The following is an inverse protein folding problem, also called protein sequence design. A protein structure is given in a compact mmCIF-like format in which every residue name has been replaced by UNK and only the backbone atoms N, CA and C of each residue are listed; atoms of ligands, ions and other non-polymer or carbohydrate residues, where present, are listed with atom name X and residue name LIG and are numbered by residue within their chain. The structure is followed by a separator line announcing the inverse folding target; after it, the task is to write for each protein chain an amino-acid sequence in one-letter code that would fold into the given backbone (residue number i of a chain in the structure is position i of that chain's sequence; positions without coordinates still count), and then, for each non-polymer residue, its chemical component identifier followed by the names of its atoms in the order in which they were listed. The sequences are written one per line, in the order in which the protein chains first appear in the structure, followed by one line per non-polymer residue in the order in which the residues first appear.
data_IF_178440000289
#
_entry.id   IF_178440000289
#
_cell.length_a   1.000
_cell.length_b   1.000
_cell.length_c   1.000
_cell.angle_alpha   90.00
_cell.angle_beta   90.00
_cell.angle_gamma   90.00
#
_symmetry.space_group_name_H-M   'P 1'
#
loop_
_entity.id
_entity.type
_entity.pdbx_description
1 polymer ?
#
# COMPACT_ATOMS: atom_id res chain seq x y z
N UNK A 1 8.54 -25.92 11.42
CA UNK A 1 8.28 -25.36 10.09
C UNK A 1 8.45 -24.03 10.27
N UNK A 2 9.17 -23.56 9.56
CA UNK A 2 9.78 -21.83 9.20
C UNK A 2 8.60 -21.26 8.95
N UNK A 3 8.20 -20.06 9.99
CA UNK A 3 7.08 -18.99 9.39
C UNK A 3 7.34 -18.79 8.04
N UNK A 4 6.15 -18.96 7.86
CA UNK A 4 6.02 -18.16 6.25
C UNK A 4 6.23 -16.55 6.16
N UNK A 5 7.06 -15.24 5.45
CA UNK A 5 7.37 -13.95 6.01
C UNK A 5 5.97 -13.43 5.28
N UNK A 6 4.99 -12.34 5.99
CA UNK A 6 4.19 -11.81 5.62
C UNK A 6 4.64 -11.02 4.69
N UNK A 7 3.72 -10.05 3.26
CA UNK A 7 4.49 -8.89 2.57
C UNK A 7 5.73 -8.15 3.02
N UNK A 8 5.32 -7.46 4.07
CA UNK A 8 6.24 -6.21 4.75
C UNK A 8 7.82 -7.01 5.03
N UNK A 9 7.59 -8.34 5.73
CA UNK A 9 9.07 -8.69 6.07
C UNK A 9 9.41 -9.16 4.98
N UNK A 10 8.72 -9.15 3.68
CA UNK A 10 9.73 -10.22 2.86
C UNK A 10 10.03 -8.48 2.13
N UNK A 11 9.57 -7.38 1.85
CA UNK A 11 10.06 -6.27 1.55
C UNK A 11 10.89 -5.65 2.62
N UNK A 12 10.94 -6.03 3.63
CA UNK A 12 12.06 -5.49 4.42
C UNK A 12 13.69 -6.86 4.75
N UNK A 13 12.84 -7.57 4.04
CA UNK A 13 14.18 -8.90 3.67
C UNK A 13 14.84 -8.16 2.37
N UNK A 14 14.57 -7.43 1.32
CA UNK A 14 14.96 -6.90 0.22
C UNK A 14 14.05 -8.02 -1.12
N UNK A 15 13.48 -8.83 -0.21
CA UNK A 15 12.58 -9.95 -1.84
C UNK A 15 12.07 -9.47 -2.47
N UNK A 16 11.75 -9.81 -4.13
CA UNK A 16 10.94 -9.34 -4.56
C UNK A 16 9.58 -9.66 -4.37
N UNK A 17 8.53 -8.99 -4.49
CA UNK A 17 6.97 -9.71 -4.33
C UNK A 17 6.17 -9.13 -5.48
N UNK A 18 5.31 -10.45 -5.97
CA UNK A 18 4.78 -10.11 -6.91
C UNK A 18 3.43 -10.08 -7.25
N UNK A 19 2.93 -8.94 -7.22
CA UNK A 19 1.63 -8.63 -7.37
C UNK A 19 0.64 -9.19 -8.54
N UNK A 20 -0.78 -9.44 -8.58
CA UNK A 20 -1.59 -9.96 -9.63
C UNK A 20 -2.88 -9.10 -9.36
N UNK A 21 -3.01 -8.28 -10.72
CA UNK A 21 -4.45 -6.85 -10.58
C UNK A 21 -5.67 -8.33 -10.64
N UNK A 22 -6.62 -7.48 -10.10
CA UNK A 22 -8.10 -8.13 -10.24
C UNK A 22 -9.05 -7.16 -10.87
N UNK A 23 -10.10 -7.09 -11.42
CA UNK A 23 -11.34 -6.07 -11.91
C UNK A 23 -11.97 -5.83 -10.79
N UNK A 24 -12.26 -4.34 -11.18
CA UNK A 24 -13.20 -3.46 -9.61
C UNK A 24 -14.48 -4.78 -9.53
N UNK A 25 -15.07 -5.36 -10.46
CA UNK A 25 -16.28 -6.54 -10.30
C UNK A 25 -15.34 -7.67 -9.91
N UNK A 26 -14.38 -8.06 -9.58
CA UNK A 26 -14.17 -9.31 -9.19
C UNK A 26 -14.75 -10.43 -7.78
N UNK A 27 -15.16 -11.25 -8.95
CA UNK A 27 -15.86 -12.22 -7.85
C UNK A 27 -14.94 -12.79 -7.38
N UNK A 28 -15.40 -13.86 -5.99
CA UNK A 28 -14.26 -14.70 -5.19
C UNK A 28 -14.12 -15.62 -6.34
N UNK A 29 -14.80 -16.52 -7.29
CA UNK A 29 -14.26 -17.69 -8.03
C UNK A 29 -13.18 -17.06 -9.11
N UNK A 30 -13.60 -15.67 -9.56
CA UNK A 30 -12.73 -14.95 -10.34
C UNK A 30 -11.23 -14.55 -10.23
N UNK A 31 -11.22 -14.19 -8.52
CA UNK A 31 -10.03 -13.89 -7.79
C UNK A 31 -9.15 -15.20 -7.58
N UNK A 32 -10.08 -16.48 -7.36
CA UNK A 32 -9.18 -17.78 -7.33
C UNK A 32 -8.68 -18.30 -8.05
N UNK A 33 -9.35 -17.66 -9.50
CA UNK A 33 -8.82 -18.54 -10.93
C UNK A 33 -7.53 -17.72 -11.27
N UNK A 34 -7.65 -16.61 -11.02
CA UNK A 34 -6.83 -15.77 -11.19
C UNK A 34 -5.12 -15.77 -10.52
N UNK A 35 -5.57 -16.16 -9.23
CA UNK A 35 -4.74 -16.66 -7.73
C UNK A 35 -4.27 -17.73 -8.72
N UNK A 36 -4.95 -18.73 -8.65
CA UNK A 36 -4.24 -19.80 -9.09
C UNK A 36 -3.41 -19.95 -10.40
N UNK A 37 -2.98 -19.47 -11.25
CA UNK A 37 -2.32 -19.39 -12.37
C UNK A 37 -1.02 -18.92 -11.97
N UNK A 38 -0.51 -18.76 -11.01
CA UNK A 38 0.92 -18.76 -10.62
C UNK A 38 1.08 -18.52 -9.23
N UNK A 39 1.95 -19.60 -8.65
CA UNK A 39 2.50 -19.93 -7.34
C UNK A 39 2.91 -18.62 -6.81
N UNK A 40 4.14 -18.10 -7.66
CA UNK A 40 4.68 -16.99 -7.66
C UNK A 40 3.96 -15.33 -6.80
N UNK A 41 2.63 -15.64 -6.76
CA UNK A 41 2.15 -14.27 -6.66
C UNK A 41 1.76 -14.39 -5.09
N UNK A 42 2.34 -13.06 -4.24
CA UNK A 42 2.18 -12.73 -2.84
C UNK A 42 1.42 -11.72 -2.48
N UNK A 43 0.63 -11.12 -3.88
CA UNK A 43 -1.05 -10.51 -2.87
C UNK A 43 -1.58 -10.04 -4.60
N UNK A 44 -3.05 -9.68 -4.68
CA UNK A 44 -3.96 -9.35 -5.38
C UNK A 44 -3.59 -7.81 -5.38
N UNK A 45 -3.75 -6.92 -6.45
CA UNK A 45 -3.70 -5.52 -6.51
C UNK A 45 -5.32 -4.93 -7.08
N UNK A 46 -5.87 -4.29 -6.08
CA UNK A 46 -7.29 -3.51 -6.58
C UNK A 46 -7.21 -2.03 -7.06
N UNK A 47 -6.88 -1.19 -7.78
CA UNK A 47 -7.16 0.02 -8.46
C UNK A 47 -8.49 0.50 -7.97
N UNK A 48 -8.52 1.91 -7.33
CA UNK A 48 -10.32 2.46 -7.27
C UNK A 48 -9.28 4.16 -7.58
N UNK A 49 -8.36 4.06 -8.71
CA UNK A 49 -7.97 5.84 -9.03
C UNK A 49 -8.60 5.98 -10.61
N UNK A 50 -8.33 4.44 -11.69
CA UNK A 50 -8.93 4.49 -12.98
C UNK A 50 -10.00 3.23 -13.13
N UNK A 51 -10.70 3.11 -11.71
CA UNK A 51 -11.81 2.38 -12.28
C UNK A 51 -13.34 2.67 -11.17
N UNK A 52 -14.35 2.35 -11.73
CA UNK A 52 -15.55 2.48 -11.22
C UNK A 52 -15.70 1.66 -10.33
N UNK A 53 -14.80 1.58 -9.16
CA UNK A 53 -15.08 0.74 -7.81
C UNK A 53 -15.49 1.81 -6.46
N UNK A 54 -17.09 0.92 -6.66
CA UNK A 54 -18.02 1.58 -5.18
C UNK A 54 -17.32 0.61 -3.99
N UNK A 55 -17.31 1.12 -3.01
CA UNK A 55 -17.15 0.62 -1.32
C UNK A 55 -17.58 -0.79 -1.18
N UNK A 56 -18.85 -0.98 -1.76
CA UNK A 56 -19.78 -2.07 -1.49
C UNK A 56 -19.06 -3.54 -2.14
N UNK A 57 -18.51 -2.97 -3.01
CA UNK A 57 -17.89 -3.95 -4.20
C UNK A 57 -16.35 -4.29 -3.77
N UNK A 58 -15.83 -3.21 -3.12
CA UNK A 58 -14.38 -3.11 -2.18
C UNK A 58 -14.40 -4.50 -1.06
N UNK A 59 -15.31 -3.94 -0.51
CA UNK A 59 -15.91 -4.94 0.76
C UNK A 59 -15.96 -6.35 -0.01
N UNK A 60 -16.19 -6.42 -0.62
CA UNK A 60 -16.66 -8.04 -1.83
C UNK A 60 -15.71 -8.92 -1.55
N UNK A 61 -14.76 -8.08 -2.48
CA UNK A 61 -13.37 -8.25 -3.04
C UNK A 61 -12.40 -8.88 -1.77
N UNK A 62 -11.95 -7.93 -0.65
CA UNK A 62 -11.64 -7.98 0.38
C UNK A 62 -12.50 -9.12 1.24
N UNK A 63 -13.44 -9.21 1.20
CA UNK A 63 -14.11 -10.78 2.31
C UNK A 63 -13.57 -11.78 1.38
N UNK A 64 -13.71 -12.03 0.10
CA UNK A 64 -13.67 -13.20 -1.07
C UNK A 64 -11.79 -13.19 -0.88
N UNK A 65 -10.79 -12.41 -0.79
CA UNK A 65 -9.66 -12.46 -0.92
C UNK A 65 -9.22 -13.01 0.57
N UNK A 66 -9.62 -12.59 1.68
CA UNK A 66 -9.78 -12.93 3.08
C UNK A 66 -9.97 -14.52 3.38
N UNK A 67 -11.11 -14.88 2.76
CA UNK A 67 -11.54 -16.24 2.51
C UNK A 67 -10.83 -16.65 1.66
N UNK A 68 -9.30 -16.77 1.22
CA UNK A 68 -9.16 -17.61 0.57
C UNK A 68 -7.82 -17.17 0.93
N UNK A 69 -7.24 -16.34 2.30
CA UNK A 69 -6.17 -16.20 2.27
C UNK A 69 -5.26 -15.23 1.71
N UNK A 70 -5.54 -14.61 1.06
CA UNK A 70 -4.63 -13.62 -0.12
C UNK A 70 -4.65 -12.78 0.83
N UNK A 71 -3.27 -12.10 0.38
CA UNK A 71 -3.40 -10.20 0.84
C UNK A 71 -3.49 -9.39 -0.14
N UNK A 72 -4.21 -8.36 0.26
CA UNK A 72 -4.85 -7.55 -0.36
C UNK A 72 -4.57 -6.20 -0.54
N UNK A 73 -3.32 -5.87 -1.62
CA UNK A 73 -3.06 -4.24 -1.87
C UNK A 73 -4.00 -3.33 -2.65
N UNK A 74 -4.52 -2.35 -1.86
CA UNK A 74 -5.31 -1.24 -2.51
C UNK A 74 -4.72 0.15 -2.66
N UNK A 75 -4.74 0.57 -4.48
CA UNK A 75 -4.61 1.86 -4.62
C UNK A 75 -5.39 2.72 -4.39
N UNK A 76 -5.76 3.96 -3.58
CA UNK A 76 -6.91 4.87 -3.16
C UNK A 76 -6.89 5.25 -4.67
N UNK A 77 -8.56 6.19 -4.58
CA UNK A 77 -8.73 7.04 -5.62
C UNK A 77 -7.67 7.92 -5.61
N UNK A 78 -7.44 9.04 -4.16
CA UNK A 78 -6.81 10.18 -4.46
C UNK A 78 -6.19 10.47 -3.52
N UNK A 79 -5.28 11.42 -3.31
CA UNK A 79 -3.96 11.78 -1.95
C UNK A 79 -5.22 12.78 -1.44
N UNK A 80 -5.93 13.33 -1.33
CA UNK A 80 -6.87 13.76 -0.67
C UNK A 80 -7.83 13.54 -0.12
N UNK A 81 -8.15 11.45 -0.06
CA UNK A 81 -8.41 10.73 0.32
C UNK A 81 -7.48 9.56 1.36
N UNK A 82 -6.48 10.36 1.78
CA UNK A 82 -5.64 9.63 2.78
C UNK A 82 -6.54 9.61 4.13
N UNK A 83 -7.31 10.57 4.63
CA UNK A 83 -8.40 10.30 5.69
C UNK A 83 -9.00 9.27 5.98
N UNK A 84 -9.22 8.29 4.55
CA UNK A 84 -10.27 7.42 4.71
C UNK A 84 -9.33 6.11 4.67
N UNK A 85 -7.68 6.33 4.81
CA UNK A 85 -6.92 4.87 4.76
C UNK A 85 -7.67 3.97 5.98
N UNK A 86 -7.62 4.41 7.16
CA UNK A 86 -7.85 3.73 8.15
C UNK A 86 -9.18 3.09 8.12
N UNK A 87 -10.18 3.17 7.30
CA UNK A 87 -11.49 3.15 7.05
C UNK A 87 -11.53 1.76 6.03
N UNK A 88 -10.40 1.75 4.98
CA UNK A 88 -10.27 0.70 3.77
C UNK A 88 -9.32 -0.08 4.74
N UNK A 89 -8.84 0.13 5.64
CA UNK A 89 -8.15 -1.04 6.36
C UNK A 89 -9.21 -1.80 7.09
N UNK A 90 -10.12 -1.03 7.92
CA UNK A 90 -10.87 -1.72 8.54
C UNK A 90 -11.87 -3.10 7.76
N UNK A 91 -11.85 -2.45 6.47
CA UNK A 91 -12.52 -3.40 5.23
C UNK A 91 -11.90 -4.47 5.16
N UNK A 92 -10.49 -4.58 5.29
CA UNK A 92 -9.59 -5.73 4.44
C UNK A 92 -8.61 -5.54 4.33
N UNK A 93 -7.93 -4.15 3.19
CA UNK A 93 -6.88 -4.27 2.78
C UNK A 93 -5.73 -4.32 4.22
N UNK A 94 -4.89 -5.19 3.17
CA UNK A 94 -3.46 -4.97 4.11
C UNK A 94 -2.41 -4.43 3.57
N UNK A 95 -2.58 -3.70 2.11
CA UNK A 95 -1.61 -2.77 1.80
C UNK A 95 -2.38 -1.83 1.51
N UNK A 96 -1.75 -0.38 1.49
CA UNK A 96 -2.43 0.66 0.80
C UNK A 96 -1.57 1.64 -0.23
N UNK A 97 -1.95 1.68 -1.26
CA UNK A 97 -1.22 2.87 -2.18
C UNK A 97 -1.71 4.48 -1.99
N UNK A 98 -0.99 5.16 -1.93
CA UNK A 98 -1.10 6.58 -2.12
C UNK A 98 -0.86 7.25 -3.41
N UNK A 99 -1.79 7.00 -4.33
CA UNK A 99 -1.26 7.53 -5.92
C UNK A 99 -1.00 8.88 -5.52
N UNK A 100 0.19 9.52 -7.06
CA UNK A 100 0.18 11.16 -6.66
C UNK A 100 0.80 12.05 -5.78
N UNK A 101 1.77 11.26 -5.07
CA UNK A 101 2.35 11.71 -4.18
C UNK A 101 3.83 12.54 -4.12
N UNK A 102 3.51 13.87 -3.69
CA UNK A 102 4.16 14.62 -3.80
C UNK A 102 4.79 15.88 -3.07
N UNK A 103 3.92 15.50 -1.80
CA UNK A 103 4.22 17.00 -0.59
C UNK A 103 4.35 15.65 0.79
N UNK A 104 5.28 16.00 1.47
CA UNK A 104 5.32 15.76 2.78
C UNK A 104 4.43 15.33 3.36
N UNK A 105 3.19 16.60 3.27
CA UNK A 105 1.89 16.85 4.37
C UNK A 105 1.16 15.48 4.01
N UNK A 106 1.36 14.59 2.76
CA UNK A 106 0.20 14.01 1.91
C UNK A 106 0.74 12.48 2.30
N UNK A 107 2.51 12.29 2.68
CA UNK A 107 2.96 11.33 3.25
C UNK A 107 3.31 11.21 4.84
N UNK A 108 2.88 12.36 5.59
CA UNK A 108 2.30 12.57 6.88
C UNK A 108 1.01 12.02 6.92
N UNK A 109 0.49 12.38 6.15
CA UNK A 109 -1.22 11.96 6.54
C UNK A 109 -1.87 10.75 6.12
N UNK A 110 -1.15 10.03 5.12
CA UNK A 110 -0.84 8.84 4.85
C UNK A 110 -0.36 7.59 6.02
N UNK A 111 0.45 8.29 6.33
CA UNK A 111 1.42 7.32 7.75
C UNK A 111 0.39 7.53 8.83
N UNK A 112 -0.16 8.75 9.39
CA UNK A 112 -0.75 8.97 10.81
C UNK A 112 -2.39 7.90 10.33
N UNK A 113 -2.99 8.16 9.25
CA UNK A 113 -4.58 7.19 9.22
C UNK A 113 -4.04 6.06 8.76
N UNK A 114 -2.97 5.66 8.75
CA UNK A 114 -2.49 4.05 8.44
C UNK A 114 -2.14 3.13 9.65
N UNK A 115 -1.37 4.15 10.80
CA UNK A 115 -0.99 3.51 11.79
C UNK A 115 -1.67 4.14 12.94
N UNK A 116 -1.81 3.17 14.08
CA UNK A 116 -2.71 3.21 15.16
C UNK A 116 -1.90 4.05 16.22
N UNK A 117 -2.32 4.95 17.46
CA UNK A 117 -2.13 5.62 17.75
C UNK A 117 -0.49 5.93 18.08
N UNK A 118 -0.05 5.03 18.70
CA UNK A 118 1.33 4.66 19.24
C UNK A 118 2.25 4.92 17.87
N UNK A 119 2.01 4.89 16.90
CA UNK A 119 2.64 5.56 15.15
C UNK A 119 2.04 6.30 14.38
N UNK A 120 0.77 6.53 14.35
CA UNK A 120 -0.10 7.52 13.94
C UNK A 120 -1.27 7.95 14.74
N UNK A 121 -2.38 8.47 13.86
CA UNK A 121 -4.34 8.74 14.42
C UNK A 121 -4.96 8.11 13.89
N UNK A 122 -4.62 6.57 13.25
CA UNK A 122 -5.69 5.41 13.08
C UNK A 122 -7.18 5.63 14.34
N UNK A 123 -8.13 5.43 13.69
CA UNK A 123 -9.04 5.40 14.72
C UNK A 123 -9.15 3.68 14.90
N UNK A 124 -9.73 3.67 16.00
CA UNK A 124 -10.08 1.84 16.14
C UNK A 124 -11.02 1.47 16.51
N UNK A 125 -11.53 0.50 15.00
CA UNK A 125 -12.64 0.13 15.17
C UNK A 125 -13.63 -1.05 15.78
N UNK A 126 -12.72 -1.29 16.98
CA UNK A 126 -13.10 -2.52 17.40
C UNK A 126 -13.26 -3.88 17.14
N UNK A 127 -14.54 -4.50 17.80
CA UNK A 127 -15.05 -5.69 16.69
C UNK A 127 -16.28 -5.42 15.88
N UNK A 128 -16.52 -4.32 15.53
CA UNK A 128 -16.96 -3.90 13.87
C UNK A 128 -16.26 -3.73 13.13
N UNK A 129 -15.09 -4.06 12.77
CA UNK A 129 -14.22 -4.11 11.47
C UNK A 129 -14.71 -5.40 11.18
N UNK A 130 -15.08 -4.90 9.72
CA UNK A 130 -15.46 -6.02 8.38
C UNK A 130 -14.13 -6.69 8.35
N UNK A 131 -13.28 -6.39 7.82
CA UNK A 131 -12.03 -7.45 7.26
C UNK A 131 -10.80 -7.43 8.43
N UNK A 132 -9.47 -7.96 7.52
CA UNK A 132 -8.40 -8.23 8.18
C UNK A 132 -8.52 -8.83 9.87
N UNK A 133 -9.87 -9.99 9.66
CA UNK A 133 -9.89 -10.83 10.34
C UNK A 133 -9.54 -11.57 10.87
N UNK A 134 -8.50 -11.98 11.39
CA UNK A 134 -7.83 -12.89 12.33
C UNK A 134 -7.89 -14.47 12.07
N UNK A 135 -8.40 -14.99 11.08
CA UNK A 135 -9.27 -15.92 10.59
C UNK A 135 -7.55 -17.01 10.57
N UNK A 136 -6.56 -16.06 9.63
CA UNK A 136 -5.53 -16.76 9.11
C UNK A 136 -4.18 -15.83 10.33
N UNK A 137 -4.90 -15.18 11.44
CA UNK A 137 -3.74 -14.15 12.32
C UNK A 137 -3.94 -14.45 13.31
N UNK A 138 -3.29 -15.30 14.18
CA UNK A 138 -3.25 -15.78 15.11
C UNK A 138 -3.15 -14.69 16.56
N UNK A 139 -3.93 -13.79 16.12
CA UNK A 139 -3.78 -12.72 16.58
C UNK A 139 -5.37 -12.18 17.58
N UNK A 140 -5.56 -11.42 18.99
CA UNK A 140 -7.07 -11.74 19.93
C UNK A 140 -7.92 -10.63 18.93
N UNK A 141 -8.72 -11.08 18.83
CA UNK A 141 -9.60 -9.87 17.97
C UNK A 141 -10.30 -8.60 19.14
N UNK A 142 -10.34 -9.37 20.40
CA UNK A 142 -11.06 -8.43 21.07
C UNK A 142 -10.28 -7.24 21.43
N UNK A 143 -10.95 -6.75 22.75
CA UNK A 143 -10.68 -4.83 22.62
C UNK A 143 -9.37 -5.28 24.16
N UNK A 144 -9.20 -6.64 24.67
CA UNK A 144 -8.37 -6.52 25.73
C UNK A 144 -6.96 -6.20 25.23
N UNK A 145 -6.16 -6.17 23.96
CA UNK A 145 -4.86 -5.90 24.03
C UNK A 145 -4.86 -5.08 22.77
N UNK A 146 -5.56 -3.78 22.98
CA UNK A 146 -5.06 -2.80 21.78
C UNK A 146 -3.78 -2.31 21.28
N UNK A 147 -2.59 -2.01 22.34
CA UNK A 147 -1.70 -1.99 21.96
C UNK A 147 -0.95 -3.36 21.28
N UNK A 148 -1.21 -4.06 21.80
CA UNK A 148 -0.49 -5.44 21.57
C UNK A 148 -1.15 -5.67 20.28
N UNK A 149 -2.12 -5.64 19.56
CA UNK A 149 -3.01 -5.12 18.02
C UNK A 149 -2.18 -4.42 17.08
N UNK A 150 -1.85 -3.21 17.77
CA UNK A 150 -1.02 -2.35 16.99
C UNK A 150 0.09 -2.29 16.41
N UNK A 151 0.94 -3.12 17.92
CA UNK A 151 2.15 -3.62 17.04
C UNK A 151 2.30 -4.45 16.27
N UNK A 152 1.63 -5.49 16.62
CA UNK A 152 1.19 -6.19 15.25
C UNK A 152 0.95 -5.73 13.72
N UNK A 153 0.32 -5.08 13.77
CA UNK A 153 -0.69 -4.25 12.73
C UNK A 153 1.36 -3.57 11.87
N UNK A 154 1.46 -2.90 12.86
CA UNK A 154 3.15 -2.08 12.80
C UNK A 154 4.12 -3.38 12.01
N UNK A 155 3.75 -4.10 12.15
CA UNK A 155 4.70 -5.38 11.11
C UNK A 155 4.13 -6.67 9.87
N UNK A 156 2.87 -5.93 10.08
CA UNK A 156 1.30 -6.42 9.03
C UNK A 156 1.52 -5.77 7.90
N UNK A 157 1.41 -4.47 8.29
CA UNK A 157 0.46 -4.01 7.32
C UNK A 157 1.41 -3.14 6.27
N UNK A 158 1.43 -2.58 5.05
CA UNK A 158 2.33 -1.96 4.04
C UNK A 158 1.77 -0.96 3.64
N UNK A 159 2.55 0.25 3.28
CA UNK A 159 2.18 1.47 3.23
C UNK A 159 2.88 2.18 2.21
N UNK A 160 2.76 2.07 0.85
CA UNK A 160 3.20 2.83 -0.21
C UNK A 160 2.84 4.13 -0.80
N UNK A 161 3.66 4.90 -1.15
CA UNK A 161 3.50 6.16 -1.66
C UNK A 161 3.96 5.64 -3.59
N UNK A 162 3.33 6.27 -3.98
CA UNK A 162 3.28 6.84 -5.70
C UNK A 162 3.92 7.78 -6.03
N UNK A 163 4.78 7.44 -6.96
CA UNK A 163 5.48 8.91 -7.29
C UNK A 163 5.97 9.04 -8.42
N UNK A 164 5.10 9.82 -9.23
CA UNK A 164 4.68 10.27 -11.01
C UNK A 164 4.69 10.97 -11.41
N UNK A 165 5.47 11.88 -10.51
CA UNK A 165 6.21 13.51 -11.61
C UNK A 165 7.45 14.00 -10.57
N UNK A 166 7.85 14.49 -11.73
CA UNK A 166 9.50 14.86 -11.54
C UNK A 166 9.49 16.07 -9.72
N UNK A 167 8.54 16.52 -9.58
CA UNK A 167 8.47 16.92 -8.26
C UNK A 167 8.36 15.98 -6.89
N UNK A 168 7.84 15.24 -7.39
CA UNK A 168 7.63 13.75 -6.29
C UNK A 168 8.69 12.74 -6.26
N UNK A 169 9.68 12.71 -7.35
CA UNK A 169 11.09 12.33 -7.32
C UNK A 169 12.08 13.31 -6.33
N UNK A 170 11.94 14.83 -6.80
CA UNK A 170 12.83 15.47 -6.01
C UNK A 170 12.51 15.37 -4.75
N UNK A 171 11.02 15.44 -3.93
CA UNK A 171 10.71 14.85 -2.59
C UNK A 171 10.61 14.12 -1.91
N UNK A 172 11.49 12.80 -2.94
CA UNK A 172 11.58 11.34 -2.14
C UNK A 172 12.37 11.43 -0.22
N UNK A 173 13.39 12.12 -0.71
CA UNK A 173 13.95 12.32 1.17
C UNK A 173 12.92 12.99 1.64
N UNK A 174 11.75 13.36 1.53
CA UNK A 174 10.89 13.82 2.34
C UNK A 174 9.75 12.66 2.28
N UNK A 175 9.27 12.04 1.53
CA UNK A 175 8.20 11.12 1.74
C UNK A 175 8.80 9.58 2.17
N UNK A 176 9.98 9.34 1.61
CA UNK A 176 10.60 8.25 2.10
C UNK A 176 10.79 8.29 3.91
N UNK A 177 10.07 8.20 4.58
CA UNK A 177 9.97 8.53 6.30
C UNK A 177 9.62 7.93 7.09
N UNK A 178 9.81 7.46 8.49
CA UNK A 178 9.32 6.28 8.77
C UNK A 178 7.70 6.07 8.87
N UNK A 179 7.48 5.11 9.06
CA UNK A 179 6.53 4.60 8.31
C UNK A 179 6.05 4.44 7.09
N UNK A 180 6.55 4.95 6.08
CA UNK A 180 6.39 4.56 4.71
C UNK A 180 6.80 3.07 4.42
N UNK A 181 6.62 1.95 3.99
CA UNK A 181 7.53 1.20 3.72
C UNK A 181 8.30 0.83 1.92
N UNK A 182 7.32 1.25 0.92
CA UNK A 182 7.62 1.35 -0.40
C UNK A 182 7.32 2.72 -0.70
N UNK A 183 8.05 2.97 -1.51
CA UNK A 183 8.26 3.93 -2.91
C UNK A 183 8.10 3.77 -4.25
N UNK A 184 6.54 3.41 -4.72
CA UNK A 184 6.60 2.71 -5.87
C UNK A 184 6.13 3.78 -7.38
N UNK A 185 6.02 3.30 -8.26
CA UNK A 185 6.47 3.97 -9.62
C UNK A 185 5.09 4.49 -10.77
N UNK A 186 5.32 5.20 -11.01
CA UNK A 186 4.28 5.31 -12.09
C UNK A 186 4.48 6.28 -13.22
N UNK A 187 5.01 5.40 -13.73
CA UNK A 187 5.46 5.26 -15.21
C UNK A 187 4.88 6.29 -16.25
N UNK A 188 3.73 6.40 -16.59
CA UNK A 188 2.69 6.72 -17.34
C UNK A 188 2.66 8.31 -16.91
N UNK A 189 2.00 8.63 -15.88
CA UNK A 189 2.26 10.27 -15.70
C UNK A 189 3.36 11.05 -15.25
N UNK A 190 4.55 10.25 -14.85
CA UNK A 190 5.87 10.61 -15.02
C UNK A 190 6.44 10.74 -16.36
N UNK A 191 5.77 10.09 -17.36
CA UNK A 191 6.69 10.53 -18.46
C UNK A 191 5.93 11.90 -18.91
N UNK A 192 4.24 12.46 -18.94
CA UNK A 192 3.30 13.00 -19.42
C UNK A 192 4.23 14.22 -18.63
N UNK A 193 4.65 14.31 -17.27
CA UNK A 193 5.51 15.72 -16.36
C UNK A 193 6.81 15.39 -17.23
N UNK A 194 7.71 14.66 -17.59
CA UNK A 194 8.66 14.86 -18.05
C UNK A 194 8.78 15.59 -19.63
N UNK A 195 7.65 15.12 -20.30
CA UNK A 195 7.42 15.71 -21.43
C UNK A 195 6.65 17.57 -21.38
N UNK A 196 6.20 17.74 -20.37
CA UNK A 196 5.96 19.02 -19.65
C UNK A 196 7.32 20.34 -19.59
N UNK A 197 7.83 18.98 -19.11
CA UNK A 197 9.49 19.79 -18.17
C UNK A 197 10.64 19.42 -19.47
N UNK A 198 10.78 19.39 -20.50
CA UNK A 198 11.80 18.87 -20.95
C UNK A 198 13.65 19.41 -21.00
N UNK A 199 13.23 20.68 -20.41
CA UNK A 199 14.47 21.45 -19.81
C UNK A 199 15.00 20.79 -18.59
N UNK A 200 14.16 19.92 -17.72
CA UNK A 200 14.56 19.39 -16.22
C UNK A 200 15.70 18.68 -16.41
N UNK A 201 16.70 17.99 -15.75
CA UNK A 201 17.59 17.30 -15.33
C UNK A 201 17.13 16.08 -15.60
N UNK A 202 16.04 15.85 -14.72
CA UNK A 202 15.28 14.31 -14.17
C UNK A 202 14.48 14.23 -15.64
N UNK A 203 14.52 15.21 -16.53
CA UNK A 203 13.29 14.91 -17.52
C UNK A 203 13.72 14.34 -18.54
N UNK A 204 15.64 13.66 -18.88
CA UNK A 204 16.25 13.08 -19.75
C UNK A 204 16.03 10.95 -19.90
N UNK A 205 15.50 10.57 -18.72
CA UNK A 205 14.63 9.33 -18.92
C UNK A 205 14.58 9.02 -18.00
N UNK A 206 13.64 7.57 -18.00
CA UNK A 206 13.07 7.19 -16.30
C UNK A 206 14.63 6.31 -15.61
N UNK A 207 15.72 5.88 -16.26
CA UNK A 207 16.65 5.42 -15.60
C UNK A 207 17.48 6.70 -14.42
N UNK A 208 17.60 7.75 -15.19
CA UNK A 208 17.79 9.21 -14.43
C UNK A 208 17.23 9.00 -12.81
N UNK A 209 15.81 9.42 -13.76
CA UNK A 209 14.62 9.34 -12.45
C UNK A 209 14.79 8.47 -11.05
N UNK A 210 14.86 7.05 -11.88
CA UNK A 210 15.24 5.61 -10.58
C UNK A 210 16.22 6.36 -10.41
N UNK A 211 17.43 5.87 -10.98
CA UNK A 211 18.65 6.08 -10.13
C UNK A 211 18.59 7.04 -9.02
N UNK A 212 17.98 8.82 -9.35
CA UNK A 212 17.80 9.91 -8.33
C UNK A 212 17.43 9.19 -7.24
N UNK A 213 15.80 8.45 -7.09
CA UNK A 213 14.80 7.67 -6.41
C UNK A 213 15.18 6.81 -5.59
N UNK A 214 16.13 5.75 -5.93
CA UNK A 214 16.89 4.71 -5.43
C UNK A 214 18.14 5.33 -4.01
N UNK A 215 19.04 6.30 -4.82
CA UNK A 215 20.00 7.32 -4.00
C UNK A 215 19.24 8.23 -2.95
N UNK A 216 18.26 8.44 -3.45
CA UNK A 216 17.66 9.06 -1.92
C UNK A 216 16.86 8.21 -1.05
N UNK A 217 16.20 7.51 -1.00
CA UNK A 217 15.80 6.35 -0.43
C UNK A 217 16.82 5.71 0.54
N UNK A 218 18.10 5.36 -0.22
CA UNK A 218 19.40 4.80 0.16
C UNK A 218 19.47 5.75 1.60
N UNK A 219 19.74 6.89 1.19
CA UNK A 219 20.12 7.91 2.06
C UNK A 219 19.22 8.17 3.28
N UNK A 220 18.10 7.71 3.31
CA UNK A 220 17.26 8.06 4.09
C UNK A 220 17.02 7.03 5.22
N UNK A 221 17.28 5.43 4.53
CA UNK A 221 17.82 3.92 5.38
C UNK A 221 18.76 4.57 6.31
N UNK A 222 19.79 5.08 5.72
CA UNK A 222 21.12 5.13 7.22
C UNK A 222 21.33 6.10 7.89
N UNK A 223 20.23 7.38 8.32
CA UNK A 223 20.14 8.06 8.97
C UNK A 223 18.99 8.07 9.99
#
# INVERSE_FOLDING_TARGET
MVEELNLKQRIKAGEITIGVSVPWDATKSLIEDIWSRDDEYHFIAVDSQHSPLVESQLASIFVAAQDLSIPVHFRILHTNMTYRIGNWLDLGASSIEVPQTETEATAQDAVDYFYYPQSGKRSWGGVTRVGVDQRHLKFPTDDADRVGYANWWNNFGVLMLQVESINAIENIPKLAKPGVDCVSWGPNDLAFDREAHPNHPLAASDEVCIEYAVKACNDQVLN
#
